data_IF_476388831001
#
_entry.id   IF_476388831001
#
_cell.length_a   1.000
_cell.length_b   1.000
_cell.length_c   1.000
_cell.angle_alpha   90.00
_cell.angle_beta   90.00
_cell.angle_gamma   90.00
#
_symmetry.space_group_name_H-M   'P 1'
#
loop_
_entity.id
_entity.type
_entity.pdbx_description
1 polymer ?
#
# COMPACT_ATOMS: atom_id res chain seq x y z
N UNK A 1 34.54 -6.16 62.09
CA UNK A 1 35.10 -5.08 61.60
C UNK A 1 36.65 -5.06 61.51
N UNK A 2 37.77 -5.55 60.89
CA UNK A 2 39.15 -5.62 61.13
C UNK A 2 39.87 -4.56 60.18
N UNK A 3 40.32 -3.29 60.76
CA UNK A 3 40.40 -2.18 60.20
C UNK A 3 41.73 -2.58 59.18
N UNK A 4 42.18 -3.78 58.60
CA UNK A 4 42.94 -3.74 57.74
C UNK A 4 42.68 -4.52 56.71
N UNK A 5 41.06 -5.11 56.30
CA UNK A 5 41.20 -6.05 55.39
C UNK A 5 41.11 -5.04 54.09
N UNK A 6 41.50 -5.15 52.93
CA UNK A 6 41.38 -4.91 52.12
C UNK A 6 39.67 -5.09 51.09
N UNK A 7 39.22 -4.36 50.92
CA UNK A 7 38.27 -4.46 50.01
C UNK A 7 37.67 -4.46 47.81
N UNK A 8 37.38 -5.07 47.91
CA UNK A 8 36.66 -5.56 46.79
C UNK A 8 35.89 -5.46 46.17
N UNK A 9 35.39 -4.15 45.52
CA UNK A 9 34.00 -3.63 45.24
C UNK A 9 33.32 -4.77 43.95
N UNK A 10 32.31 -5.22 44.83
CA UNK A 10 31.28 -5.81 43.35
C UNK A 10 30.10 -5.55 43.62
N UNK A 11 29.42 -5.29 42.05
CA UNK A 11 27.92 -5.61 41.87
C UNK A 11 27.48 -7.20 42.42
N UNK A 12 26.26 -6.71 42.03
CA UNK A 12 25.57 -8.50 42.83
C UNK A 12 25.27 -9.19 41.33
N UNK A 13 26.38 -10.38 41.95
CA UNK A 13 26.37 -10.85 40.74
C UNK A 13 24.86 -11.96 40.69
N UNK A 14 24.31 -11.86 39.43
CA UNK A 14 23.01 -13.09 39.36
C UNK A 14 23.89 -14.51 38.59
N UNK A 15 24.91 -13.87 38.57
CA UNK A 15 25.56 -15.41 37.43
C UNK A 15 26.88 -16.24 38.07
N UNK A 16 27.16 -15.38 39.22
CA UNK A 16 28.24 -16.74 40.16
C UNK A 16 27.97 -16.16 41.65
N UNK A 17 27.67 -16.90 41.88
CA UNK A 17 27.19 -17.08 43.79
C UNK A 17 28.24 -17.61 44.55
N UNK A 18 29.54 -17.98 44.04
CA UNK A 18 31.10 -18.61 44.75
C UNK A 18 32.55 -18.63 44.14
N UNK A 19 32.05 -17.98 42.30
CA UNK A 19 33.45 -17.91 42.06
C UNK A 19 34.30 -17.52 42.43
N UNK A 20 34.47 -15.63 43.10
CA UNK A 20 35.30 -14.78 43.43
C UNK A 20 35.59 -15.23 44.72
N UNK A 21 34.55 -15.34 45.73
CA UNK A 21 34.96 -16.15 47.15
C UNK A 21 35.83 -17.21 46.73
N UNK A 22 35.69 -18.12 45.97
CA UNK A 22 36.67 -19.39 45.91
C UNK A 22 37.89 -18.88 45.59
N UNK A 23 38.05 -18.21 44.76
CA UNK A 23 39.10 -17.17 44.29
C UNK A 23 40.36 -17.03 45.24
N UNK A 24 39.47 -16.16 46.28
CA UNK A 24 40.28 -15.43 47.00
C UNK A 24 40.88 -16.49 48.21
N UNK A 25 39.88 -17.31 48.41
CA UNK A 25 40.07 -18.08 49.23
C UNK A 25 41.58 -19.42 49.06
N UNK A 26 41.66 -19.74 47.77
CA UNK A 26 42.21 -20.84 47.52
C UNK A 26 43.88 -20.22 46.47
N UNK A 27 43.74 -18.77 46.72
CA UNK A 27 44.90 -17.82 46.32
C UNK A 27 45.59 -17.35 47.80
N UNK A 28 44.41 -17.74 48.93
CA UNK A 28 45.34 -17.01 49.92
C UNK A 28 45.73 -15.61 50.14
N UNK A 29 44.21 -14.90 49.41
CA UNK A 29 44.20 -13.42 49.59
C UNK A 29 43.51 -13.18 50.80
N UNK A 30 44.34 -11.96 51.06
CA UNK A 30 43.68 -11.44 52.26
C UNK A 30 42.37 -10.19 52.21
N UNK A 31 41.52 -10.54 51.23
CA UNK A 31 40.19 -9.65 50.82
C UNK A 31 39.10 -9.86 51.16
N UNK A 32 38.15 -8.80 51.25
CA UNK A 32 36.62 -8.87 51.30
C UNK A 32 35.94 -8.74 50.46
N UNK A 33 34.96 -9.08 50.14
CA UNK A 33 34.49 -8.77 48.70
C UNK A 33 33.08 -7.76 49.30
N UNK A 34 32.88 -6.80 49.09
CA UNK A 34 31.85 -5.57 48.89
C UNK A 34 30.82 -5.45 48.26
N UNK A 35 29.90 -6.50 48.54
CA UNK A 35 28.85 -6.45 47.29
C UNK A 35 27.58 -5.09 47.42
N UNK A 36 28.13 -4.08 46.60
CA UNK A 36 27.76 -2.69 46.59
C UNK A 36 26.08 -2.70 45.93
N UNK A 37 26.43 -3.29 44.59
CA UNK A 37 24.79 -3.84 43.90
C UNK A 37 24.92 -2.47 42.30
N UNK A 38 23.96 -1.96 42.47
CA UNK A 38 23.75 -1.26 40.98
C UNK A 38 24.67 0.56 42.06
N UNK A 39 24.67 0.55 43.06
CA UNK A 39 26.03 1.54 43.25
C UNK A 39 27.22 1.28 42.76
N UNK A 40 27.81 0.88 42.65
CA UNK A 40 28.94 0.43 42.27
C UNK A 40 29.87 1.40 41.42
N UNK A 41 29.13 1.49 40.29
CA UNK A 41 29.63 2.55 39.30
C UNK A 41 29.82 4.07 40.05
N UNK A 42 28.67 4.43 40.69
CA UNK A 42 28.99 5.72 41.74
C UNK A 42 30.14 5.54 43.24
N UNK A 43 30.05 4.44 43.58
CA UNK A 43 31.29 3.99 44.64
C UNK A 43 32.68 4.26 43.79
N UNK A 44 33.03 3.28 43.23
CA UNK A 44 33.96 3.24 42.57
C UNK A 44 34.66 4.98 41.58
N UNK A 45 34.06 5.73 41.23
CA UNK A 45 33.67 7.17 40.67
C UNK A 45 34.20 8.11 41.99
N UNK A 46 33.57 7.85 43.04
CA UNK A 46 33.42 8.91 44.24
C UNK A 46 34.78 8.53 45.05
N UNK A 47 35.61 6.74 45.40
CA UNK A 47 36.42 7.06 45.64
C UNK A 47 37.78 7.01 44.81
N UNK A 48 37.49 6.93 43.38
CA UNK A 48 38.45 7.82 42.65
C UNK A 48 38.73 9.46 42.58
N UNK A 49 37.64 9.74 42.63
CA UNK A 49 37.74 11.40 42.68
C UNK A 49 38.38 11.31 44.05
N UNK A 50 38.04 10.83 45.27
CA UNK A 50 38.78 11.06 46.57
C UNK A 50 40.77 10.49 46.39
N UNK A 51 40.84 10.07 45.41
CA UNK A 51 42.12 9.54 45.14
C UNK A 51 42.68 8.11 46.13
N UNK A 52 41.27 7.19 46.82
CA UNK A 52 41.79 6.33 47.30
C UNK A 52 42.36 5.18 46.61
N UNK A 53 42.92 4.35 47.04
CA UNK A 53 43.12 3.12 46.94
C UNK A 53 41.85 1.87 46.90
N UNK A 54 41.47 1.44 45.46
CA UNK A 54 40.26 0.19 45.70
C UNK A 54 40.84 -0.41 45.01
N UNK A 55 40.05 -1.43 44.95
CA UNK A 55 39.75 -3.18 43.72
C UNK A 55 38.14 -3.15 43.94
N UNK A 56 37.87 -3.35 42.52
CA UNK A 56 36.73 -3.25 41.76
C UNK A 56 36.26 -4.34 40.67
N UNK A 57 35.58 -5.32 40.68
CA UNK A 57 34.77 -5.47 39.68
C UNK A 57 34.21 -5.08 38.35
N UNK A 58 34.63 -5.27 37.03
CA UNK A 58 34.46 -4.84 35.88
C UNK A 58 34.47 -5.37 34.92
N UNK A 59 33.95 -5.09 33.57
CA UNK A 59 34.20 -5.84 32.38
C UNK A 59 34.72 -5.20 31.64
N UNK A 60 34.86 -5.19 30.23
CA UNK A 60 35.69 -4.73 28.95
C UNK A 60 34.51 -4.87 27.74
N UNK A 61 34.24 -3.69 27.00
CA UNK A 61 34.71 -2.60 27.06
C UNK A 61 33.44 -1.75 27.93
N UNK A 62 34.08 -1.26 29.36
CA UNK A 62 32.97 -0.05 30.14
C UNK A 62 33.70 0.88 30.26
N UNK A 63 32.71 2.20 30.49
CA UNK A 63 33.47 3.47 30.37
C UNK A 63 34.32 4.07 32.07
N UNK A 64 33.51 2.88 33.32
CA UNK A 64 34.91 3.26 34.30
C UNK A 64 36.17 3.04 34.40
N UNK A 65 36.55 1.59 33.03
CA UNK A 65 37.62 1.61 33.31
C UNK A 65 38.53 3.14 32.23
N UNK A 66 38.03 3.27 31.19
CA UNK A 66 38.55 4.73 30.51
C UNK A 66 38.23 6.12 31.50
N UNK A 67 38.15 5.88 32.66
CA UNK A 67 37.61 7.07 33.29
C UNK A 67 38.45 7.07 34.66
N UNK A 68 38.71 6.02 34.97
CA UNK A 68 39.51 5.68 36.27
C UNK A 68 40.91 5.01 36.18
N UNK A 69 41.73 5.08 34.89
CA UNK A 69 42.59 3.97 34.49
C UNK A 69 43.33 3.14 35.57
N UNK A 70 42.01 2.04 35.15
CA UNK A 70 42.55 0.67 36.24
C UNK A 70 43.35 -0.51 35.38
N UNK A 71 43.87 -0.97 35.80
CA UNK A 71 44.60 -2.19 35.56
C UNK A 71 44.23 -3.48 35.90
N UNK A 72 43.96 -4.82 35.12
CA UNK A 72 43.73 -5.68 34.84
C UNK A 72 44.51 -6.75 35.75
N UNK A 73 43.91 -7.09 37.14
CA UNK A 73 44.97 -8.10 38.13
C UNK A 73 44.59 -9.11 37.05
N UNK A 74 46.14 -9.59 37.45
CA UNK A 74 46.13 -11.33 36.76
C UNK A 74 46.07 -12.17 37.73
N UNK A 75 45.97 -13.11 37.33
CA UNK A 75 45.67 -14.74 37.96
C UNK A 75 45.74 -15.80 37.05
N UNK A 76 45.99 -16.98 37.53
CA UNK A 76 46.37 -18.23 36.91
C UNK A 76 44.84 -18.30 35.75
N UNK A 77 45.97 -18.36 34.56
CA UNK A 77 44.64 -18.37 33.77
C UNK A 77 43.60 -19.71 33.47
N UNK A 78 42.58 -19.15 32.69
CA UNK A 78 41.41 -20.17 32.88
C UNK A 78 41.71 -21.34 32.17
N UNK A 79 41.92 -22.77 32.74
CA UNK A 79 41.85 -24.02 32.62
C UNK A 79 40.40 -24.69 32.60
N UNK A 80 40.05 -25.62 32.08
CA UNK A 80 38.83 -26.30 32.11
C UNK A 80 38.99 -27.07 32.96
N UNK A 81 39.99 -28.00 33.69
CA UNK A 81 40.24 -28.24 35.06
C UNK A 81 39.89 -27.66 36.49
N UNK A 82 40.38 -25.74 36.53
CA UNK A 82 39.72 -25.07 36.81
C UNK A 82 38.20 -24.76 37.04
N UNK A 83 37.55 -24.88 35.97
CA UNK A 83 36.40 -24.67 35.34
C UNK A 83 35.14 -25.54 36.23
N UNK A 84 35.67 -26.97 35.95
CA UNK A 84 35.24 -28.20 36.53
C UNK A 84 35.17 -28.47 38.27
N UNK A 85 35.97 -27.61 38.70
CA UNK A 85 36.58 -27.11 39.98
C UNK A 85 35.71 -26.25 40.92
N UNK A 86 34.50 -25.66 39.88
CA UNK A 86 33.60 -25.23 40.30
C UNK A 86 32.60 -25.59 41.18
N UNK A 87 32.40 -24.73 42.16
CA UNK A 87 31.02 -25.62 43.15
C UNK A 87 29.87 -23.94 43.58
N UNK A 88 29.10 -24.03 43.97
CA UNK A 88 28.31 -22.86 44.44
C UNK A 88 28.31 -22.60 45.49
N UNK A 89 29.56 -23.69 46.39
CA UNK A 89 29.53 -23.26 47.71
C UNK A 89 30.90 -22.74 48.02
N UNK A 90 31.37 -21.66 48.13
CA UNK A 90 32.97 -21.39 48.10
C UNK A 90 33.88 -22.02 48.59
N UNK A 91 33.43 -23.31 49.94
CA UNK A 91 34.09 -23.25 50.92
C UNK A 91 34.59 -24.82 49.84
N UNK A 92 33.57 -25.38 49.47
CA UNK A 92 33.83 -26.79 48.48
C UNK A 92 34.42 -26.25 47.04
N UNK A 93 34.46 -25.03 46.54
CA UNK A 93 35.04 -24.62 44.98
C UNK A 93 36.21 -24.71 44.99
N UNK A 94 37.01 -25.22 44.73
CA UNK A 94 38.56 -25.70 44.14
C UNK A 94 39.24 -24.76 43.25
N UNK A 95 38.00 -23.12 42.51
CA UNK A 95 38.61 -22.58 41.65
C UNK A 95 39.72 -21.74 42.23
N UNK A 96 40.80 -21.71 41.42
CA UNK A 96 41.95 -20.75 41.47
C UNK A 96 41.98 -20.04 40.74
N UNK A 97 42.15 -19.44 39.66
CA UNK A 97 42.23 -18.91 38.10
C UNK A 97 40.28 -18.16 37.80
N UNK A 98 40.55 -17.15 36.72
CA UNK A 98 39.98 -16.18 36.25
C UNK A 98 38.50 -17.13 35.61
N UNK A 99 37.76 -16.29 35.75
CA UNK A 99 36.13 -16.67 35.20
C UNK A 99 36.97 -16.55 33.44
N UNK A 100 36.59 -16.76 32.35
CA UNK A 100 37.50 -17.49 31.27
C UNK A 100 36.24 -15.45 30.63
N UNK A 101 37.22 -15.30 29.34
CA UNK A 101 37.28 -13.94 28.64
C UNK A 101 35.92 -14.66 28.10
N UNK A 102 34.64 -14.08 27.98
CA UNK A 102 33.86 -14.29 27.08
C UNK A 102 33.12 -13.23 26.10
N UNK A 103 33.33 -13.47 24.83
CA UNK A 103 33.01 -12.74 23.92
C UNK A 103 31.63 -12.30 23.78
N UNK A 104 31.32 -10.94 23.80
CA UNK A 104 30.07 -10.23 23.36
C UNK A 104 29.35 -11.11 22.34
N UNK A 105 28.14 -11.75 22.40
CA UNK A 105 27.75 -12.81 21.53
C UNK A 105 26.44 -12.32 21.39
N UNK A 106 25.91 -12.23 19.88
CA UNK A 106 25.13 -12.02 19.13
C UNK A 106 23.74 -12.79 18.75
N UNK A 107 22.83 -12.74 19.54
CA UNK A 107 21.95 -14.09 19.43
C UNK A 107 20.45 -13.71 17.98
N UNK A 108 19.88 -14.33 17.64
CA UNK A 108 18.63 -14.42 16.95
C UNK A 108 17.72 -15.33 17.33
N UNK A 109 16.80 -14.85 17.18
CA UNK A 109 15.29 -15.25 17.88
C UNK A 109 14.94 -16.58 16.41
N UNK A 110 14.37 -17.30 16.55
CA UNK A 110 13.49 -18.01 15.69
C UNK A 110 12.33 -16.95 14.71
N UNK A 111 12.51 -17.13 13.74
CA UNK A 111 11.59 -16.41 12.70
C UNK A 111 11.86 -15.04 12.45
N UNK A 112 13.08 -14.67 12.62
CA UNK A 112 13.74 -13.49 11.97
C UNK A 112 13.74 -13.67 10.99
N UNK A 113 12.76 -12.25 9.97
CA UNK A 113 13.73 -11.91 8.63
C UNK A 113 15.01 -12.51 8.28
N UNK A 114 14.92 -12.87 6.82
CA UNK A 114 16.46 -13.23 6.13
C UNK A 114 17.00 -11.92 5.61
N UNK A 115 16.55 -10.72 5.83
CA UNK A 115 16.98 -9.37 6.01
C UNK A 115 17.79 -8.77 7.41
N UNK A 116 16.94 -9.17 7.79
CA UNK A 116 17.56 -8.47 9.23
C UNK A 116 18.17 -9.59 10.27
N UNK A 117 18.29 -10.78 9.97
CA UNK A 117 19.42 -11.58 10.27
C UNK A 117 20.81 -10.99 9.37
N UNK A 118 20.95 -11.16 8.19
CA UNK A 118 21.95 -10.70 7.75
C UNK A 118 22.66 -9.48 8.07
N UNK A 119 21.79 -8.39 8.41
CA UNK A 119 21.92 -7.11 8.67
C UNK A 119 23.09 -7.04 10.16
N UNK A 120 21.64 -8.21 11.21
CA UNK A 120 22.72 -8.22 12.33
C UNK A 120 23.92 -9.02 12.63
N UNK A 121 23.88 -9.92 11.60
CA UNK A 121 25.12 -10.96 11.51
C UNK A 121 26.58 -9.85 10.55
N UNK A 122 26.06 -8.42 9.71
CA UNK A 122 27.32 -7.78 9.43
C UNK A 122 27.36 -6.75 10.56
N UNK A 123 26.77 -6.42 11.61
CA UNK A 123 27.07 -5.40 12.37
C UNK A 123 28.31 -5.85 12.97
N UNK A 124 29.86 -5.23 13.24
CA UNK A 124 30.60 -5.16 13.83
C UNK A 124 31.29 -3.98 14.59
N UNK A 125 31.08 -4.17 16.11
CA UNK A 125 31.72 -2.75 16.54
C UNK A 125 33.08 -3.75 17.43
N UNK A 126 34.33 -2.39 17.68
CA UNK A 126 35.44 -2.67 18.27
C UNK A 126 35.25 -1.92 19.56
N UNK A 127 35.89 -2.46 20.67
CA UNK A 127 35.92 -1.81 22.08
C UNK A 127 36.15 -0.27 22.20
N UNK A 128 37.02 0.11 21.15
CA UNK A 128 37.03 1.57 20.97
C UNK A 128 35.44 2.30 20.17
N UNK A 129 34.96 1.53 19.72
CA UNK A 129 33.76 2.22 19.37
C UNK A 129 32.36 1.84 20.18
N UNK A 130 32.03 1.15 21.02
CA UNK A 130 31.71 0.69 22.16
C UNK A 130 31.98 1.80 23.21
N UNK A 131 33.09 1.95 23.72
CA UNK A 131 33.94 3.08 24.38
C UNK A 131 32.51 4.45 24.14
N UNK A 132 33.32 4.67 22.64
CA UNK A 132 32.60 6.13 22.44
C UNK A 132 31.62 6.00 22.92
N UNK A 133 30.46 5.26 22.26
CA UNK A 133 29.11 5.23 22.50
C UNK A 133 28.36 4.97 23.98
N UNK A 134 29.16 4.53 24.62
CA UNK A 134 28.50 4.86 26.27
C UNK A 134 29.39 6.18 26.46
N UNK A 135 30.60 6.53 26.02
CA UNK A 135 30.98 7.70 26.79
C UNK A 135 29.91 9.41 26.34
N UNK A 136 29.58 9.00 25.13
CA UNK A 136 28.91 9.56 24.64
C UNK A 136 27.10 9.63 25.41
N UNK A 137 26.73 8.27 25.71
CA UNK A 137 25.77 8.39 26.69
C UNK A 137 25.29 9.38 27.90
N UNK A 138 26.83 9.40 28.40
CA UNK A 138 27.38 9.44 29.71
C UNK A 138 27.32 10.77 29.49
N UNK A 139 27.85 11.39 28.54
CA UNK A 139 28.47 13.06 28.67
C UNK A 139 27.25 13.76 28.65
N UNK A 140 26.15 12.85 27.76
CA UNK A 140 24.64 14.20 28.15
C UNK A 140 24.19 13.96 29.52
N UNK A 141 24.54 13.28 30.72
CA UNK A 141 24.39 13.36 31.78
C UNK A 141 23.09 12.78 32.10
N UNK A 142 22.62 11.47 31.01
CA UNK A 142 20.95 10.95 31.37
C UNK A 142 20.70 11.76 30.36
N UNK A 143 20.54 12.82 30.16
CA UNK A 143 19.55 13.95 29.58
C UNK A 143 19.15 13.42 27.73
N UNK A 144 19.61 12.33 27.08
CA UNK A 144 19.76 12.11 25.89
C UNK A 144 19.82 11.00 26.84
N UNK A 145 18.21 10.46 25.63
CA UNK A 145 18.21 9.20 25.90
C UNK A 145 18.50 8.23 25.22
N UNK A 146 19.33 6.48 25.19
CA UNK A 146 20.04 6.15 25.00
C UNK A 146 19.77 6.32 22.71
N UNK A 147 18.50 6.41 22.86
CA UNK A 147 18.47 6.92 21.45
C UNK A 147 19.14 7.71 20.77
N UNK A 148 18.90 8.92 21.17
CA UNK A 148 19.95 9.86 20.77
C UNK A 148 21.36 10.16 20.68
N UNK A 149 21.83 9.51 21.76
CA UNK A 149 23.00 8.93 22.03
C UNK A 149 23.36 8.36 20.59
N UNK A 150 22.46 7.00 20.11
CA UNK A 150 22.95 6.49 19.21
C UNK A 150 22.46 7.13 17.94
N UNK A 151 21.74 7.80 17.41
CA UNK A 151 21.32 8.33 16.50
C UNK A 151 22.34 9.29 16.10
N UNK A 152 22.87 10.10 16.77
CA UNK A 152 24.45 11.04 16.87
C UNK A 152 25.41 10.14 16.57
N UNK A 153 25.54 9.32 17.04
CA UNK A 153 26.94 8.35 16.48
C UNK A 153 26.91 8.12 15.30
N UNK A 154 25.67 6.94 14.88
CA UNK A 154 25.00 6.76 13.83
C UNK A 154 25.70 8.03 12.30
N UNK A 155 25.13 9.01 12.54
CA UNK A 155 25.58 10.21 11.39
C UNK A 155 26.74 10.67 11.75
N UNK A 156 27.59 10.25 12.56
CA UNK A 156 28.69 10.68 12.70
C UNK A 156 29.67 9.45 12.18
N UNK A 157 29.05 7.89 11.54
CA UNK A 157 29.93 7.12 11.39
C UNK A 157 29.15 6.34 10.37
N UNK A 158 28.58 7.01 9.35
CA UNK A 158 28.02 6.30 8.29
C UNK A 158 28.51 5.78 7.49
N UNK A 159 30.42 5.85 7.29
CA UNK A 159 31.11 4.76 5.89
C UNK A 159 31.32 3.80 6.77
N UNK A 160 31.04 3.63 8.03
CA UNK A 160 31.20 2.08 8.78
C UNK A 160 29.60 1.54 8.54
N UNK A 161 28.53 1.89 9.18
CA UNK A 161 27.14 1.27 9.19
C UNK A 161 26.75 0.87 7.69
N UNK A 162 27.06 1.81 6.90
CA UNK A 162 26.70 1.56 5.51
C UNK A 162 26.79 0.45 4.99
N UNK A 163 28.16 -0.36 5.45
CA UNK A 163 28.68 -1.84 5.16
C UNK A 163 27.72 -2.79 5.20
N UNK A 164 26.82 -2.46 6.82
CA UNK A 164 26.35 -3.50 6.95
C UNK A 164 25.46 -3.61 6.36
N UNK A 165 24.13 -2.48 5.57
CA UNK A 165 23.18 -2.79 4.62
C UNK A 165 23.51 -3.26 3.37
N UNK A 166 24.51 -2.64 2.67
CA UNK A 166 24.93 -3.23 1.48
C UNK A 166 25.08 -4.75 1.22
N UNK A 167 24.98 -5.77 2.32
CA UNK A 167 24.61 -6.61 2.43
C UNK A 167 23.05 -7.30 2.73
N UNK A 168 22.55 -5.85 3.03
CA UNK A 168 20.90 -6.76 2.94
C UNK A 168 20.45 -6.35 1.51
N UNK A 169 20.28 -7.37 0.36
CA UNK A 169 19.74 -7.23 -0.32
C UNK A 169 18.04 -6.58 -0.30
N UNK A 170 18.11 -5.29 -1.38
CA UNK A 170 16.78 -4.37 -1.13
C UNK A 170 15.87 -5.51 -1.06
N UNK A 171 14.53 -4.84 -0.28
CA UNK A 171 13.33 -5.67 -0.39
C UNK A 171 12.41 -5.54 -1.76
N UNK A 172 12.19 -6.62 -2.24
CA UNK A 172 11.81 -6.58 -3.57
C UNK A 172 10.89 -5.26 -4.17
N UNK A 173 11.49 -4.38 -5.03
CA UNK A 173 9.93 -3.03 -5.23
C UNK A 173 9.01 -3.35 -5.50
N UNK A 174 8.16 -2.58 -4.69
CA UNK A 174 6.43 -3.02 -4.71
C UNK A 174 6.25 -2.87 -6.34
N UNK A 175 5.39 -3.92 -6.65
CA UNK A 175 5.24 -4.26 -8.09
C UNK A 175 4.98 -3.35 -8.68
N UNK A 176 5.45 -2.14 -9.72
CA UNK A 176 4.91 -1.13 -10.03
C UNK A 176 4.22 -1.45 -10.82
N UNK A 177 3.79 -1.94 -12.05
CA UNK A 177 3.23 -2.49 -12.94
C UNK A 177 1.68 -2.84 -12.12
N UNK A 178 1.71 -2.81 -10.81
CA UNK A 178 0.01 -2.72 -10.28
C UNK A 178 -0.52 -1.31 -10.33
N UNK A 179 0.70 -0.11 -10.25
CA UNK A 179 -0.06 1.26 -10.72
C UNK A 179 -0.30 1.51 -11.70
N UNK A 180 0.21 0.92 -12.67
CA UNK A 180 0.10 1.27 -14.40
C UNK A 180 -1.41 0.55 -14.66
N UNK A 181 -0.97 -0.64 -14.57
CA UNK A 181 -2.79 -1.94 -14.56
C UNK A 181 -3.76 -0.59 -13.87
N UNK A 182 -3.93 -0.42 -12.90
CA UNK A 182 -4.77 0.04 -11.92
C UNK A 182 -5.03 1.74 -12.68
N UNK A 183 -4.70 2.44 -13.11
CA UNK A 183 -4.13 3.78 -13.75
C UNK A 183 -4.86 3.25 -15.63
N UNK A 184 -4.60 2.42 -16.03
CA UNK A 184 -5.15 1.79 -17.28
C UNK A 184 -6.73 1.42 -17.17
N UNK A 185 -7.30 1.11 -16.37
CA UNK A 185 -8.38 0.49 -15.85
C UNK A 185 -9.35 1.65 -15.51
N UNK A 186 -8.82 2.72 -15.28
CA UNK A 186 -9.80 3.61 -14.50
C UNK A 186 -10.09 4.74 -15.70
N UNK A 187 -8.94 4.95 -16.40
CA UNK A 187 -8.61 5.70 -17.78
C UNK A 187 -9.98 4.73 -19.03
N UNK A 188 -9.70 3.64 -19.14
CA UNK A 188 -10.83 2.82 -19.88
C UNK A 188 -12.48 3.28 -19.40
N UNK A 189 -12.60 3.18 -18.07
CA UNK A 189 -13.79 3.34 -17.45
C UNK A 189 -14.29 4.81 -18.01
N UNK A 190 -13.75 5.80 -17.56
CA UNK A 190 -13.94 7.48 -18.03
C UNK A 190 -13.77 7.57 -19.67
N UNK A 191 -13.35 6.43 -20.41
CA UNK A 191 -13.99 6.95 -22.00
C UNK A 191 -14.71 6.32 -21.96
N UNK A 192 -15.19 5.19 -21.53
CA UNK A 192 -16.31 4.04 -21.74
C UNK A 192 -17.78 5.28 -21.24
N UNK A 193 -17.93 6.43 -19.94
CA UNK A 193 -18.56 6.64 -19.38
C UNK A 193 -18.66 8.16 -20.39
N UNK A 194 -17.48 8.63 -20.71
CA UNK A 194 -17.65 9.49 -21.81
C UNK A 194 -18.60 9.30 -23.24
N UNK A 195 -18.41 8.32 -23.68
CA UNK A 195 -18.75 7.78 -25.17
C UNK A 195 -20.54 7.45 -24.66
N UNK A 196 -21.06 7.13 -23.59
CA UNK A 196 -21.91 6.31 -23.03
C UNK A 196 -22.77 7.83 -22.80
N UNK A 197 -22.30 8.73 -22.17
CA UNK A 197 -22.57 10.32 -22.29
C UNK A 197 -22.89 10.87 -23.68
N UNK A 198 -22.41 10.70 -24.52
CA UNK A 198 -22.06 11.50 -26.22
C UNK A 198 -23.40 11.27 -26.58
N UNK A 199 -23.85 9.53 -26.60
CA UNK A 199 -24.50 8.81 -26.84
C UNK A 199 -26.16 9.08 -26.48
N UNK A 200 -26.03 9.39 -25.21
CA UNK A 200 -27.52 9.90 -24.58
C UNK A 200 -27.90 11.17 -25.05
N UNK A 201 -26.72 11.98 -25.09
CA UNK A 201 -26.97 13.39 -25.31
C UNK A 201 -27.32 13.71 -26.96
N UNK A 202 -26.72 12.73 -27.95
CA UNK A 202 -27.28 13.00 -29.35
C UNK A 202 -28.89 12.01 -29.35
N UNK A 203 -28.90 10.93 -29.03
CA UNK A 203 -30.15 10.73 -29.25
C UNK A 203 -31.50 11.49 -28.37
N UNK A 204 -30.49 12.41 -27.21
CA UNK A 204 -31.87 13.42 -26.83
C UNK A 204 -32.25 14.49 -27.99
N UNK A 205 -31.00 14.85 -28.76
CA UNK A 205 -31.44 16.00 -29.51
C UNK A 205 -32.31 15.87 -30.48
N UNK A 206 -32.30 14.20 -30.93
CA UNK A 206 -33.51 13.64 -32.17
C UNK A 206 -34.92 13.69 -31.72
N UNK A 207 -35.21 13.45 -30.56
CA UNK A 207 -36.20 13.36 -29.63
C UNK A 207 -36.96 14.73 -29.80
N UNK A 208 -36.47 15.52 -29.19
CA UNK A 208 -37.01 17.27 -28.96
C UNK A 208 -37.90 17.74 -30.08
N UNK A 209 -36.91 16.94 -31.70
CA UNK A 209 -37.72 17.84 -32.68
C UNK A 209 -38.99 16.87 -33.65
N UNK A 210 -39.59 16.20 -32.61
CA UNK A 210 -40.60 15.12 -32.90
C UNK A 210 -41.88 15.90 -31.60
N UNK A 211 -42.21 17.57 -31.19
CA UNK A 211 -42.75 17.06 -30.30
C UNK A 211 -43.85 17.17 -31.02
N UNK A 212 -44.86 17.07 -29.90
CA UNK A 212 -46.50 17.26 -30.47
C UNK A 212 -46.90 18.91 -30.69
N UNK A 213 -47.89 19.18 -31.68
CA UNK A 213 -48.22 20.68 -31.58
C UNK A 213 -48.82 21.22 -29.96
N UNK A 214 -47.85 22.15 -29.74
CA UNK A 214 -49.19 22.35 -28.52
C UNK A 214 -49.54 24.26 -29.20
N UNK A 215 -50.96 23.89 -28.89
CA UNK A 215 -51.63 25.65 -29.42
C UNK A 215 -52.98 25.06 -29.55
N UNK A 216 -53.91 26.51 -29.49
CA UNK A 216 -55.31 26.18 -29.25
C UNK A 216 -55.88 25.32 -30.22
N UNK A 217 -55.27 25.46 -31.44
CA UNK A 217 -56.26 25.19 -32.84
C UNK A 217 -55.01 23.29 -33.30
N UNK A 218 -55.16 22.70 -33.21
CA UNK A 218 -54.67 21.24 -33.90
C UNK A 218 -55.12 21.02 -35.20
N UNK A 219 -54.71 20.77 -36.38
CA UNK A 219 -55.42 20.41 -37.74
C UNK A 219 -54.58 18.58 -37.88
N UNK A 220 -55.71 17.12 -37.35
CA UNK A 220 -55.13 16.29 -38.04
C UNK A 220 -55.49 15.55 -39.03
N UNK A 221 -54.67 14.53 -39.65
CA UNK A 221 -54.92 14.16 -40.74
C UNK A 221 -54.87 12.30 -40.39
N UNK A 222 -55.51 12.34 -41.37
CA UNK A 222 -55.77 10.49 -41.79
C UNK A 222 -55.11 9.59 -43.04
N UNK A 223 -54.45 8.85 -43.13
CA UNK A 223 -54.18 8.39 -44.42
C UNK A 223 -54.36 6.79 -44.29
N UNK A 224 -54.70 5.96 -45.36
CA UNK A 224 -55.08 4.89 -45.27
C UNK A 224 -54.72 4.25 -46.95
N UNK A 225 -54.07 3.23 -47.08
CA UNK A 225 -53.70 2.69 -48.27
C UNK A 225 -55.00 1.81 -48.85
N UNK A 226 -55.55 2.33 -49.58
CA UNK A 226 -56.69 1.94 -50.41
C UNK A 226 -56.52 0.64 -51.20
N UNK A 227 -57.19 -0.66 -50.58
CA UNK A 227 -56.94 -2.05 -51.32
C UNK A 227 -56.33 -2.91 -50.47
N UNK A 228 -55.43 -2.31 -49.77
CA UNK A 228 -53.72 -3.20 -48.65
C UNK A 228 -54.53 -4.21 -48.33
N UNK A 229 -55.66 -4.52 -48.06
CA UNK A 229 -56.30 -5.64 -47.46
C UNK A 229 -56.15 -6.75 -48.43
N UNK A 230 -56.36 -6.76 -49.85
CA UNK A 230 -56.93 -7.85 -50.25
C UNK A 230 -55.01 -8.41 -50.98
N UNK A 231 -53.94 -6.87 -51.16
CA UNK A 231 -52.34 -6.99 -51.76
C UNK A 231 -51.85 -7.44 -50.21
N UNK A 232 -51.89 -7.61 -48.85
CA UNK A 232 -51.73 -8.52 -47.84
C UNK A 232 -51.97 -10.30 -47.63
N UNK A 233 -53.29 -10.32 -48.29
CA UNK A 233 -53.85 -11.92 -48.38
C UNK A 233 -53.24 -12.36 -49.98
N UNK A 234 -52.52 -11.38 -51.04
CA UNK A 234 -52.59 -12.20 -52.13
C UNK A 234 -51.07 -12.04 -52.37
N UNK A 235 -50.37 -10.69 -51.99
CA UNK A 235 -48.95 -10.39 -52.25
C UNK A 235 -47.98 -10.08 -50.74
N UNK A 236 -48.38 -10.77 -49.86
CA UNK A 236 -47.74 -10.04 -48.17
C UNK A 236 -45.92 -9.54 -48.22
N UNK A 237 -45.52 -10.50 -49.26
CA UNK A 237 -44.25 -9.68 -48.95
C UNK A 237 -43.53 -8.51 -49.93
N UNK A 238 -44.26 -8.34 -51.17
CA UNK A 238 -44.20 -7.14 -51.46
C UNK A 238 -45.24 -5.84 -50.69
N UNK A 239 -46.38 -6.51 -50.20
CA UNK A 239 -46.85 -5.36 -49.77
C UNK A 239 -46.36 -4.96 -48.09
N UNK A 240 -45.14 -5.69 -47.67
CA UNK A 240 -44.40 -5.61 -46.37
C UNK A 240 -43.76 -4.81 -47.20
N UNK A 241 -43.04 -4.84 -48.20
CA UNK A 241 -41.85 -3.96 -48.56
C UNK A 241 -42.36 -2.72 -49.07
N UNK A 242 -43.83 -2.45 -50.02
CA UNK A 242 -44.11 -1.56 -50.28
C UNK A 242 -44.87 -0.35 -49.00
N UNK A 243 -45.06 -1.20 -48.01
CA UNK A 243 -45.87 -0.52 -46.58
C UNK A 243 -44.80 0.45 -45.71
N UNK A 244 -43.30 -0.63 -45.97
CA UNK A 244 -41.84 0.06 -45.81
C UNK A 244 -41.34 1.33 -46.42
N UNK A 245 -41.63 1.45 -47.52
CA UNK A 245 -41.30 2.20 -48.59
C UNK A 245 -42.56 3.78 -48.35
N UNK A 246 -43.61 3.21 -48.16
CA UNK A 246 -44.88 3.84 -47.65
C UNK A 246 -44.66 4.99 -46.57
N UNK A 247 -44.41 4.01 -45.41
CA UNK A 247 -44.11 4.76 -44.04
C UNK A 247 -42.71 5.32 -44.04
N UNK A 248 -41.97 5.16 -44.76
CA UNK A 248 -40.50 6.43 -44.89
C UNK A 248 -40.62 7.35 -45.23
N UNK A 249 -41.49 7.02 -46.65
CA UNK A 249 -41.85 8.36 -47.32
C UNK A 249 -42.72 9.38 -46.55
N UNK A 250 -43.65 8.81 -45.92
CA UNK A 250 -44.65 10.03 -44.64
C UNK A 250 -43.56 10.56 -43.73
N UNK A 251 -42.89 9.87 -43.31
CA UNK A 251 -42.05 9.88 -42.12
C UNK A 251 -40.96 11.49 -42.77
N UNK A 252 -40.50 11.11 -43.94
CA UNK A 252 -39.22 12.23 -44.18
C UNK A 252 -40.52 13.49 -44.83
N UNK A 253 -41.20 13.36 -45.04
CA UNK A 253 -42.33 14.47 -45.22
C UNK A 253 -42.95 15.15 -43.58
N UNK A 254 -42.86 14.22 -42.90
CA UNK A 254 -43.05 15.04 -41.44
C UNK A 254 -42.08 15.97 -41.16
N UNK A 255 -41.11 16.06 -41.40
CA UNK A 255 -40.02 16.78 -40.78
C UNK A 255 -39.83 17.91 -41.46
N UNK A 256 -40.04 18.06 -42.57
CA UNK A 256 -40.33 18.70 -43.70
C UNK A 256 -41.61 19.97 -43.57
N UNK A 257 -42.94 19.49 -42.84
CA UNK A 257 -44.00 20.01 -42.83
C UNK A 257 -44.50 20.37 -41.13
N UNK A 258 -43.19 19.74 -40.54
CA UNK A 258 -43.86 20.02 -39.04
C UNK A 258 -45.15 19.25 -38.46
N UNK A 259 -45.30 17.83 -39.32
CA UNK A 259 -45.78 17.03 -38.64
C UNK A 259 -45.80 16.00 -37.68
N UNK A 260 -46.52 15.86 -36.80
CA UNK A 260 -46.11 14.51 -35.92
C UNK A 260 -47.24 13.57 -35.66
N UNK A 261 -46.52 12.42 -36.08
CA UNK A 261 -46.82 11.26 -35.95
C UNK A 261 -47.66 10.85 -34.76
N UNK A 262 -48.74 10.66 -34.37
CA UNK A 262 -49.56 10.43 -33.39
C UNK A 262 -49.64 8.80 -32.78
N UNK A 263 -49.94 8.33 -34.23
CA UNK A 263 -49.99 6.97 -34.56
C UNK A 263 -49.50 6.06 -35.18
N UNK A 264 -49.53 4.71 -36.08
CA UNK A 264 -49.74 4.38 -36.93
C UNK A 264 -50.62 3.01 -37.04
N UNK A 265 -51.97 2.48 -37.54
CA UNK A 265 -52.59 1.69 -37.18
C UNK A 265 -53.51 1.00 -38.72
N UNK A 266 -52.10 0.11 -38.46
CA UNK A 266 -52.40 -1.03 -39.41
C UNK A 266 -50.88 -0.13 -40.52
N UNK A 267 -52.01 -0.11 -42.04
CA UNK A 267 -51.58 1.05 -42.97
C UNK A 267 -51.96 2.41 -43.06
N UNK A 268 -52.56 2.35 -42.06
CA UNK A 268 -52.93 4.42 -41.67
C UNK A 268 -51.79 5.05 -41.01
N UNK A 269 -52.28 6.25 -41.27
CA UNK A 269 -51.27 6.97 -39.95
C UNK A 269 -52.00 8.38 -39.40
N UNK A 270 -52.37 8.36 -38.15
CA UNK A 270 -52.56 9.39 -37.79
C UNK A 270 -51.57 10.66 -37.26
N UNK A 271 -51.68 11.83 -37.71
CA UNK A 271 -50.69 13.17 -37.74
C UNK A 271 -51.39 14.05 -37.35
N UNK A 272 -51.03 15.00 -36.76
CA UNK A 272 -51.21 16.12 -36.13
C UNK A 272 -50.13 17.48 -36.60
N UNK A 273 -51.06 17.91 -37.15
CA UNK A 273 -50.19 19.67 -37.37
C UNK A 273 -50.69 20.96 -36.83
N UNK A 274 -49.46 22.01 -36.67
CA UNK A 274 -49.59 23.01 -35.91
C UNK A 274 -50.77 23.71 -36.81
N UNK A 275 -51.60 23.76 -38.27
CA UNK A 275 -51.90 24.26 -38.85
C UNK A 275 -51.95 23.76 -39.67
N UNK A 276 -53.77 24.35 -40.49
CA UNK A 276 -54.01 23.64 -41.57
C UNK A 276 -53.66 23.53 -42.93
N UNK A 277 -52.57 24.85 -43.39
CA UNK A 277 -52.05 25.00 -44.47
C UNK A 277 -50.88 23.82 -44.92
N UNK A 278 -50.35 23.50 -43.19
CA UNK A 278 -49.25 22.45 -43.45
C UNK A 278 -49.60 20.98 -43.94
N UNK A 279 -51.04 20.70 -42.98
CA UNK A 279 -51.32 19.28 -43.28
C UNK A 279 -51.82 19.40 -44.83
N UNK A 280 -52.74 20.06 -45.18
CA UNK A 280 -52.98 19.81 -47.05
C UNK A 280 -51.44 19.92 -47.80
N UNK A 281 -50.33 21.12 -47.56
CA UNK A 281 -49.40 21.28 -48.37
C UNK A 281 -48.74 19.88 -48.23
N UNK A 282 -48.77 19.22 -47.03
CA UNK A 282 -47.94 17.35 -46.85
C UNK A 282 -48.78 16.56 -47.23
N UNK A 283 -50.27 16.74 -47.26
CA UNK A 283 -51.25 15.57 -48.42
C UNK A 283 -50.57 15.88 -49.74
N UNK A 284 -50.24 16.78 -50.29
CA UNK A 284 -50.13 16.97 -51.66
C UNK A 284 -48.61 16.39 -52.22
N UNK A 285 -47.74 16.71 -51.01
CA UNK A 285 -46.19 16.01 -51.34
C UNK A 285 -46.38 14.65 -51.20
N UNK A 286 -47.09 14.10 -50.69
CA UNK A 286 -47.45 12.68 -49.80
C UNK A 286 -47.80 12.21 -51.21
N UNK A 287 -48.71 12.45 -51.76
CA UNK A 287 -49.25 12.12 -53.09
C UNK A 287 -48.60 11.80 -53.99
N UNK A 288 -47.70 13.23 -54.70
CA UNK A 288 -46.82 13.67 -55.95
C UNK A 288 -45.37 12.42 -55.40
N UNK A 289 -45.36 12.34 -53.73
CA UNK A 289 -44.12 11.44 -53.84
C UNK A 289 -44.41 9.66 -53.92
N UNK A 290 -45.93 10.04 -53.74
CA UNK A 290 -46.00 8.26 -54.25
C UNK A 290 -46.14 7.93 -55.28
N UNK A 291 -46.65 8.88 -56.40
CA UNK A 291 -46.59 8.74 -57.65
C UNK A 291 -45.18 8.17 -58.27
N UNK A 292 -43.98 8.79 -57.71
CA UNK A 292 -42.86 9.20 -58.20
C UNK A 292 -42.00 7.85 -57.03
N UNK A 293 -42.31 7.30 -56.57
CA UNK A 293 -41.83 6.06 -55.66
C UNK A 293 -41.85 4.71 -56.54
N UNK A 294 -40.56 4.21 -56.19
CA UNK A 294 -40.56 2.68 -56.73
C UNK A 294 -41.35 1.92 -55.87
N UNK A 295 -42.05 0.98 -56.67
CA UNK A 295 -42.65 0.06 -56.02
C UNK A 295 -42.78 -1.07 -56.50
N UNK A 296 -42.36 -2.72 -55.60
CA UNK A 296 -42.59 -3.70 -55.98
C UNK A 296 -43.29 -3.83 -57.38
N UNK A 297 -42.83 -4.93 -58.39
CA UNK A 297 -42.79 -5.14 -59.74
C UNK A 297 -43.91 -5.63 -59.66
N UNK A 298 -44.42 -6.79 -58.50
CA UNK A 298 -45.45 -7.61 -57.77
C UNK A 298 -47.03 -6.59 -57.77
N UNK A 299 -46.64 -5.84 -57.95
CA UNK A 299 -47.89 -4.93 -57.05
C UNK A 299 -48.10 -4.30 -58.18
N UNK A 300 -47.62 -4.17 -59.47
CA UNK A 300 -48.18 -2.99 -60.83
C UNK A 300 -49.02 -4.35 -61.66
N UNK A 301 -49.05 -5.17 -61.08
CA UNK A 301 -49.76 -6.35 -62.14
C UNK A 301 -51.59 -6.27 -61.80
N UNK A 302 -52.09 -5.48 -60.92
CA UNK A 302 -53.20 -4.68 -60.83
C UNK A 302 -53.46 -3.89 -61.64
N UNK A 303 -54.84 -3.56 -62.10
CA UNK A 303 -55.01 -2.55 -62.50
C UNK A 303 -55.51 -1.30 -61.62
N UNK A 304 -56.05 -1.41 -60.57
CA UNK A 304 -56.00 -0.79 -59.36
C UNK A 304 -54.90 0.16 -58.43
N UNK A 305 -53.62 -0.79 -59.03
CA UNK A 305 -52.13 -0.31 -57.91
C UNK A 305 -51.23 0.78 -58.90
N UNK A 306 -51.82 0.76 -60.24
CA UNK A 306 -51.01 1.24 -61.36
C UNK A 306 -51.11 3.20 -61.13
N UNK A 307 -50.00 4.17 -61.12
CA UNK A 307 -49.46 5.04 -61.55
C UNK A 307 -50.92 5.23 -62.29
N UNK A 308 -51.82 6.17 -61.83
CA UNK A 308 -52.64 7.38 -62.76
C UNK A 308 -51.97 8.24 -63.13
N UNK A 309 -52.19 8.56 -64.74
CA UNK A 309 -51.18 9.30 -65.73
C UNK A 309 -51.34 10.84 -65.24
#
# INVERSE_FOLDING_TARGET
YAPHCGEVLMAYPTWSTSWWEAVLLNNNMNFTLAYVGDRLNAEVMRRAAAREKMLFYSYEPDFLLATVQATRIAFPPHTQKCQDAYDKNPFASGVDCLEPDEPLAKMLARGVPADVARFWGSVRLTNAQVLGLLQLHRKSHGTRNSRAASCHWLRNNTALWTKWISNTREPRPFPFWIFVAVAAALLGLLVAVGVVWLYKRHTRETRELQSSPSGDCVTVMFTDIQGSTALWDSLPQAMAEALETHNSLIRVLLFKYQGYEVKTIGDAFMIAFPRPELAVQCSADIQTKLVQAHWPEELLDFDYTQPMP
#
